data_IF_933572747707
#
_entry.id   IF_933572747707
#
_cell.length_a   1.000
_cell.length_b   1.000
_cell.length_c   1.000
_cell.angle_alpha   90.00
_cell.angle_beta   90.00
_cell.angle_gamma   90.00
#
_symmetry.space_group_name_H-M   'P 1'
#
loop_
_entity.id
_entity.type
_entity.pdbx_description
1 polymer ?
#
# COMPACT_ATOMS: atom_id res chain seq x y z
N UNK A 1 -7.85 4.69 -8.24
CA UNK A 1 -6.82 5.04 -7.54
C UNK A 1 -6.15 3.52 -7.44
N UNK A 2 -7.16 2.56 -7.37
CA UNK A 2 -6.19 1.18 -7.17
C UNK A 2 -5.64 0.68 -8.51
N UNK A 3 -5.85 1.24 -9.45
CA UNK A 3 -5.06 0.86 -10.37
C UNK A 3 -3.48 1.77 -10.29
N UNK A 4 -3.07 3.12 -9.09
CA UNK A 4 -2.12 3.39 -8.57
C UNK A 4 -1.36 2.53 -7.26
N UNK A 5 -1.82 1.27 -7.42
CA UNK A 5 -1.62 0.44 -6.00
C UNK A 5 -1.95 1.21 -4.54
N UNK A 6 -2.89 2.66 -4.34
CA UNK A 6 -2.96 2.96 -3.11
C UNK A 6 -4.29 2.31 -2.40
N UNK A 7 -3.59 2.12 -0.56
CA UNK A 7 -4.80 1.82 -0.28
C UNK A 7 -5.06 2.77 0.83
N UNK A 8 -6.38 2.45 1.52
CA UNK A 8 -6.82 3.26 2.38
C UNK A 8 -6.27 3.31 3.51
N UNK A 9 -5.97 4.61 4.40
CA UNK A 9 -5.56 4.36 5.67
C UNK A 9 -6.04 3.41 6.96
N UNK A 10 -7.77 3.36 6.58
CA UNK A 10 -8.60 2.72 7.44
C UNK A 10 -8.57 1.09 7.33
N UNK A 11 -8.00 0.60 6.20
CA UNK A 11 -8.17 -0.69 5.33
C UNK A 11 -6.85 -1.74 6.67
N UNK A 12 -7.94 -2.89 6.32
CA UNK A 12 -7.40 -3.75 7.43
C UNK A 12 -5.49 -4.41 6.39
N UNK A 13 -5.44 -3.87 5.59
CA UNK A 13 -3.96 -3.99 5.01
C UNK A 13 -3.00 -3.09 5.61
N UNK A 14 -3.56 -1.57 5.59
CA UNK A 14 -2.53 -0.99 6.00
C UNK A 14 -2.38 -0.72 7.60
N UNK A 15 -3.40 -1.68 7.96
CA UNK A 15 -2.77 -1.76 9.76
C UNK A 15 -2.59 -2.73 10.53
N UNK A 16 -2.82 -3.74 9.14
CA UNK A 16 -1.49 -4.56 9.41
C UNK A 16 0.08 -4.52 8.99
N UNK A 17 0.26 -3.53 8.16
CA UNK A 17 1.57 -3.25 7.61
C UNK A 17 2.20 -1.90 8.84
N UNK A 18 1.26 -1.03 9.35
CA UNK A 18 1.78 -0.31 10.36
C UNK A 18 2.47 -1.06 11.30
N UNK A 19 3.60 -0.15 11.54
CA UNK A 19 5.56 -0.46 12.20
C UNK A 19 5.55 -1.55 11.67
N UNK A 20 5.49 -2.54 10.50
CA UNK A 20 6.41 -3.38 9.82
C UNK A 20 7.75 -2.87 9.16
N UNK A 21 8.79 -3.66 9.02
CA UNK A 21 9.59 -2.73 9.05
C UNK A 21 10.29 -3.58 7.34
N UNK A 22 11.16 -3.93 6.52
CA UNK A 22 11.65 -4.51 5.77
C UNK A 22 12.50 -5.58 5.73
N UNK A 23 12.18 -7.11 5.34
CA UNK A 23 12.10 -7.94 6.22
C UNK A 23 11.12 -8.92 6.79
N UNK A 24 10.02 -8.08 7.25
CA UNK A 24 9.31 -8.28 8.02
C UNK A 24 8.09 -9.23 7.67
N UNK A 25 7.65 -10.63 8.21
CA UNK A 25 6.37 -10.98 7.95
C UNK A 25 5.50 -10.18 8.58
N UNK A 26 3.70 -9.98 7.98
CA UNK A 26 2.78 -9.39 8.45
C UNK A 26 1.71 -10.72 8.34
N UNK A 27 0.56 -10.56 9.58
CA UNK A 27 -0.39 -11.48 9.01
C UNK A 27 -2.03 -10.78 8.50
N UNK A 28 -2.57 -11.07 7.53
CA UNK A 28 -3.45 -10.52 6.87
C UNK A 28 -4.70 -10.97 7.17
N UNK A 29 -5.52 -10.52 8.10
CA UNK A 29 -6.75 -11.28 8.17
C UNK A 29 -8.31 -10.26 7.43
N UNK A 30 -8.38 -11.42 6.21
CA UNK A 30 -9.65 -10.73 5.32
C UNK A 30 -10.63 -11.67 5.78
N UNK A 31 -12.11 -11.20 4.91
CA UNK A 31 -13.07 -12.20 5.29
C UNK A 31 -13.02 -13.80 4.41
N UNK A 32 -12.19 -13.38 3.30
CA UNK A 32 -11.60 -14.42 2.65
C UNK A 32 -10.63 -15.50 3.60
N UNK A 33 -10.06 -15.20 4.41
CA UNK A 33 -9.44 -15.94 4.94
C UNK A 33 -7.68 -15.22 5.68
N UNK A 34 -6.99 -16.07 6.13
CA UNK A 34 -5.90 -15.40 6.55
C UNK A 34 -4.24 -15.64 5.42
N UNK A 35 -3.97 -14.55 5.24
CA UNK A 35 -2.65 -14.87 4.16
C UNK A 35 -1.65 -14.29 5.00
N UNK A 36 -0.40 -14.26 4.48
CA UNK A 36 0.74 -14.03 5.39
C UNK A 36 1.53 -12.80 4.19
N UNK A 37 2.29 -12.16 4.21
CA UNK A 37 2.53 -10.93 3.86
C UNK A 37 4.44 -10.57 3.87
N UNK A 38 4.86 -10.81 3.08
CA UNK A 38 6.67 -9.70 3.24
C UNK A 38 6.74 -8.92 2.94
N UNK A 39 7.60 -8.06 3.75
CA UNK A 39 7.59 -6.87 3.47
C UNK A 39 8.86 -6.46 2.87
N UNK A 40 8.83 -6.31 1.39
CA UNK A 40 10.14 -6.67 0.65
C UNK A 40 10.98 -5.17 0.62
N UNK A 41 10.33 -4.59 0.81
CA UNK A 41 11.07 -2.70 0.41
C UNK A 41 10.00 -1.91 0.71
N UNK A 42 10.24 -0.59 1.98
CA UNK A 42 9.57 0.27 1.81
C UNK A 42 10.33 1.71 1.70
N UNK A 43 9.82 2.51 0.70
CA UNK A 43 9.90 3.86 -0.04
C UNK A 43 9.44 4.65 0.77
N UNK A 44 9.55 5.79 0.83
CA UNK A 44 8.89 7.31 1.15
C UNK A 44 8.84 8.21 -0.59
N UNK A 45 7.23 8.18 -1.31
CA UNK A 45 7.39 8.72 -2.39
C UNK A 45 6.01 10.19 -2.05
N UNK A 46 6.06 10.82 -2.84
CA UNK A 46 5.28 12.39 -2.45
C UNK A 46 3.75 11.73 -3.23
N UNK A 47 2.85 11.92 -2.39
CA UNK A 47 1.62 11.42 -2.42
C UNK A 47 1.54 12.38 -4.11
N UNK A 48 0.80 11.84 -5.46
CA UNK A 48 0.39 12.26 -6.54
C UNK A 48 -1.01 13.13 -6.41
N UNK A 49 -1.02 13.81 -5.10
CA UNK A 49 -2.40 14.31 -4.80
C UNK A 49 -3.01 16.22 -5.37
N UNK A 50 -2.22 15.98 -6.49
CA UNK A 50 -2.81 17.09 -7.36
C UNK A 50 -3.03 16.95 -8.71
N UNK A 51 -3.46 17.78 -9.66
CA UNK A 51 -3.11 18.36 -11.18
C UNK A 51 -1.89 17.44 -11.99
N UNK A 52 -0.87 17.82 -11.39
CA UNK A 52 0.34 17.04 -11.28
C UNK A 52 0.22 15.57 -12.51
N UNK A 53 -0.96 14.83 -12.13
CA UNK A 53 -1.10 13.43 -12.11
C UNK A 53 -1.61 13.60 -13.62
N UNK A 54 -2.49 14.13 -13.88
CA UNK A 54 -3.21 14.31 -15.47
C UNK A 54 -1.69 14.29 -16.30
N UNK A 55 -0.80 15.33 -16.06
CA UNK A 55 0.02 15.24 -17.15
C UNK A 55 0.76 13.93 -17.47
N UNK A 56 1.08 13.12 -16.57
CA UNK A 56 1.79 11.96 -16.86
C UNK A 56 0.70 10.55 -17.26
N UNK A 57 -0.34 11.00 -17.66
CA UNK A 57 -1.22 9.73 -18.10
C UNK A 57 -0.90 9.75 -19.96
N UNK A 58 -0.57 10.98 -20.11
CA UNK A 58 -0.50 11.40 -21.35
C UNK A 58 0.72 11.20 -22.45
N UNK A 59 1.56 10.21 -22.36
CA UNK A 59 2.54 10.25 -22.93
C UNK A 59 2.58 8.54 -23.41
#
# INVERSE_FOLDING_TARGET
DTERGYISWVSPMARALLKAREGDAVTLRTPGGIEELEVVAVRYLPLATGEADAAAAAG
#
